data_IF_688429857382
#
_entry.id   IF_688429857382
#
_cell.length_a   1.000
_cell.length_b   1.000
_cell.length_c   1.000
_cell.angle_alpha   90.00
_cell.angle_beta   90.00
_cell.angle_gamma   90.00
#
_symmetry.space_group_name_H-M   'P 1'
#
loop_
_entity.id
_entity.type
_entity.pdbx_description
1 polymer ?
#
# COMPACT_ATOMS: atom_id res chain seq x y z
N UNK A 1 -3.15 -30.03 28.45
CA UNK A 1 -2.33 -29.73 27.43
C UNK A 1 -2.93 -27.76 27.16
N UNK A 2 -1.69 -27.19 27.60
CA UNK A 2 -2.15 -25.79 27.32
C UNK A 2 -2.12 -25.12 25.79
N UNK A 3 -3.52 -24.26 25.74
CA UNK A 3 -3.33 -23.55 24.20
C UNK A 3 -2.23 -23.59 23.59
N UNK A 4 -1.07 -22.75 24.46
CA UNK A 4 0.07 -22.53 23.77
C UNK A 4 0.87 -23.60 22.94
N UNK A 5 1.04 -25.16 23.14
CA UNK A 5 1.65 -25.91 23.19
C UNK A 5 1.08 -26.03 21.33
N UNK A 6 -0.09 -26.23 21.27
CA UNK A 6 -0.67 -26.10 20.00
C UNK A 6 -0.63 -25.22 19.02
N UNK A 7 -0.90 -24.09 19.41
CA UNK A 7 -0.21 -23.13 18.04
C UNK A 7 1.49 -22.98 17.54
N UNK A 8 2.30 -23.60 18.37
CA UNK A 8 3.59 -23.58 18.33
C UNK A 8 3.70 -24.78 17.52
N UNK A 9 3.30 -25.85 17.62
CA UNK A 9 3.52 -27.30 16.76
C UNK A 9 3.07 -26.91 15.57
N UNK A 10 1.91 -25.65 15.42
CA UNK A 10 1.13 -25.50 13.87
C UNK A 10 2.14 -24.43 13.09
N UNK A 11 2.64 -23.15 13.97
CA UNK A 11 4.03 -21.81 13.49
C UNK A 11 5.10 -23.23 13.14
N UNK A 12 4.78 -24.40 13.55
CA UNK A 12 6.60 -25.12 13.07
C UNK A 12 5.96 -25.85 11.92
N UNK A 13 4.80 -26.53 11.85
CA UNK A 13 4.39 -27.14 10.02
C UNK A 13 4.04 -25.79 9.45
N UNK A 14 3.68 -24.69 9.27
CA UNK A 14 3.89 -23.36 8.56
C UNK A 14 5.29 -23.31 8.82
N UNK A 15 6.25 -23.10 9.44
CA UNK A 15 8.04 -22.99 9.22
C UNK A 15 8.24 -24.33 8.53
N UNK A 16 7.40 -25.24 8.72
CA UNK A 16 8.25 -26.56 8.28
C UNK A 16 7.73 -26.84 6.37
N UNK A 17 6.49 -25.97 6.16
CA UNK A 17 6.13 -25.43 5.02
C UNK A 17 6.64 -25.00 4.18
N UNK A 18 7.50 -23.36 5.14
CA UNK A 18 8.20 -22.85 4.14
C UNK A 18 9.75 -23.36 4.22
N UNK A 19 10.20 -23.90 5.09
CA UNK A 19 11.61 -24.81 5.33
C UNK A 19 11.92 -25.63 4.48
N UNK A 20 10.84 -26.40 3.74
CA UNK A 20 10.57 -27.48 2.88
C UNK A 20 11.01 -26.79 1.55
N UNK A 21 10.55 -24.98 1.51
CA UNK A 21 10.62 -24.60 -0.11
C UNK A 21 11.07 -23.56 -0.05
N UNK A 22 11.77 -22.64 1.10
CA UNK A 22 12.55 -21.18 0.67
C UNK A 22 13.89 -22.04 1.16
N UNK A 23 14.67 -22.19 0.04
CA UNK A 23 15.67 -22.68 0.22
C UNK A 23 16.77 -21.54 1.08
N UNK A 24 17.82 -22.04 2.36
CA UNK A 24 18.46 -21.60 2.96
C UNK A 24 19.33 -20.86 1.46
N UNK A 25 19.55 -19.65 1.68
CA UNK A 25 20.37 -18.51 0.40
C UNK A 25 21.62 -18.81 0.03
N UNK A 26 21.87 -19.88 -0.43
CA UNK A 26 23.21 -21.35 -0.39
C UNK A 26 23.19 -21.65 -1.72
N UNK A 27 21.82 -21.92 -2.31
CA UNK A 27 22.07 -21.87 -4.21
C UNK A 27 22.27 -20.54 -5.02
N UNK A 28 23.05 -20.34 -4.77
CA UNK A 28 24.09 -19.14 -6.01
C UNK A 28 24.46 -20.26 -7.01
N UNK A 29 23.71 -21.08 -7.70
CA UNK A 29 24.05 -21.33 -8.87
C UNK A 29 23.95 -20.00 -9.62
N UNK A 30 25.25 -19.47 -10.48
CA UNK A 30 25.18 -17.90 -11.27
C UNK A 30 24.28 -18.25 -12.05
N UNK A 31 23.24 -17.32 -12.01
CA UNK A 31 22.25 -16.87 -12.73
C UNK A 31 22.53 -15.44 -12.64
N UNK A 32 23.91 -15.15 -12.63
CA UNK A 32 24.13 -13.61 -12.26
C UNK A 32 24.12 -13.17 -14.00
N UNK A 33 23.05 -13.32 -15.04
CA UNK A 33 22.96 -12.67 -15.89
C UNK A 33 21.71 -12.53 -16.58
N UNK A 34 20.55 -12.70 -15.58
CA UNK A 34 19.56 -12.56 -16.31
C UNK A 34 18.83 -11.09 -15.90
N UNK A 35 18.40 -10.28 -17.24
CA UNK A 35 17.78 -9.04 -17.17
C UNK A 35 16.75 -8.81 -16.20
N UNK A 36 17.03 -8.01 -15.47
CA UNK A 36 15.56 -7.84 -14.61
C UNK A 36 14.72 -6.33 -15.04
N UNK A 37 13.91 -5.87 -14.40
CA UNK A 37 12.60 -4.77 -14.63
C UNK A 37 12.33 -4.41 -13.39
N UNK A 38 12.00 -3.15 -12.84
CA UNK A 38 11.19 -2.48 -11.88
C UNK A 38 9.93 -2.24 -12.51
N UNK A 39 9.15 -2.64 -12.11
CA UNK A 39 7.67 -1.78 -12.69
C UNK A 39 6.35 -2.26 -11.24
N UNK A 40 6.05 -0.73 -10.96
CA UNK A 40 4.50 -0.88 -10.39
C UNK A 40 3.40 -1.55 -10.61
N UNK A 41 2.51 -1.92 -10.00
CA UNK A 41 1.36 -2.08 -10.40
C UNK A 41 0.54 -1.43 -11.59
N UNK A 42 0.55 0.28 -11.38
CA UNK A 42 0.04 0.75 -11.58
C UNK A 42 0.55 1.40 -13.80
N UNK A 43 2.01 0.61 -13.33
CA UNK A 43 2.65 0.25 -14.56
C UNK A 43 2.59 -1.02 -15.56
N UNK A 44 2.33 -2.07 -14.49
CA UNK A 44 1.81 -3.32 -15.09
C UNK A 44 0.25 -2.77 -15.76
N UNK A 45 -0.01 -2.47 -15.22
CA UNK A 45 -1.25 -2.29 -16.09
C UNK A 45 -1.64 -1.36 -17.38
N UNK A 46 -0.75 -0.30 -17.09
CA UNK A 46 -0.35 0.56 -18.53
C UNK A 46 0.44 -0.79 -19.20
N UNK A 47 1.41 -1.23 -19.43
CA UNK A 47 2.13 -2.33 -20.15
C UNK A 47 1.45 -3.55 -20.63
N UNK A 48 0.24 -3.83 -20.17
CA UNK A 48 -0.45 -5.10 -20.12
C UNK A 48 -1.78 -4.56 -21.70
N UNK A 49 -1.94 -3.10 -21.61
CA UNK A 49 -2.62 -2.59 -22.51
C UNK A 49 -1.37 -2.78 -23.75
N UNK A 50 -0.86 -2.33 -23.69
CA UNK A 50 0.54 -1.93 -24.82
C UNK A 50 1.54 -3.37 -25.35
N UNK A 51 1.07 -4.29 -23.98
CA UNK A 51 1.38 -5.80 -24.57
C UNK A 51 0.27 -6.74 -25.46
N UNK A 52 -0.89 -6.13 -25.02
CA UNK A 52 -1.91 -6.84 -25.98
C UNK A 52 -2.00 -6.08 -27.02
N UNK A 53 -1.84 -4.81 -27.43
CA UNK A 53 -1.44 -4.25 -28.37
C UNK A 53 -0.58 -4.60 -29.45
N UNK A 54 0.54 -5.15 -28.56
CA UNK A 54 1.59 -5.66 -29.68
C UNK A 54 1.13 -7.11 -30.46
N UNK A 55 0.88 -7.83 -29.30
CA UNK A 55 0.57 -9.00 -29.77
C UNK A 55 -0.62 -9.57 -30.53
N UNK A 56 -1.45 -8.33 -31.01
CA UNK A 56 -2.35 -7.87 -32.15
C UNK A 56 -1.73 -7.23 -33.27
N UNK A 57 -0.32 -6.91 -33.55
CA UNK A 57 0.16 -6.28 -34.45
C UNK A 57 1.80 -7.18 -34.83
N UNK A 58 1.36 -7.72 -36.18
CA UNK A 58 2.19 -8.46 -35.99
C UNK A 58 3.75 -8.35 -36.76
N UNK A 59 4.10 -6.80 -36.79
CA UNK A 59 5.16 -5.92 -37.37
C UNK A 59 5.56 -5.55 -36.36
N UNK A 60 7.05 -5.17 -35.48
CA UNK A 60 7.73 -4.19 -34.53
C UNK A 60 8.07 -2.97 -35.03
N UNK A 61 7.58 -2.70 -36.56
CA UNK A 61 7.55 -1.52 -36.78
C UNK A 61 6.22 -0.68 -37.16
N UNK A 62 5.73 -1.51 -37.01
CA UNK A 62 4.07 -1.01 -37.13
C UNK A 62 3.75 -0.94 -35.53
N UNK A 63 4.20 -1.60 -34.69
CA UNK A 63 3.43 -1.39 -33.37
C UNK A 63 4.33 -0.30 -32.91
N UNK A 64 5.95 0.47 -33.58
CA UNK A 64 6.61 1.51 -33.11
C UNK A 64 5.96 2.55 -33.62
N UNK A 65 5.05 2.21 -34.51
CA UNK A 65 4.30 3.60 -35.44
C UNK A 65 3.04 3.71 -34.32
N UNK A 66 2.19 2.69 -33.70
CA UNK A 66 0.97 2.84 -33.21
C UNK A 66 1.77 3.51 -32.31
N UNK A 67 2.53 3.34 -31.51
CA UNK A 67 2.73 3.93 -29.65
C UNK A 67 3.22 5.43 -30.12
N UNK A 68 3.48 5.55 -31.19
CA UNK A 68 3.75 7.36 -31.72
C UNK A 68 2.19 7.86 -31.69
N UNK A 69 1.20 7.02 -31.88
CA UNK A 69 -0.24 8.32 -32.15
C UNK A 69 -0.77 7.84 -30.93
N UNK A 70 -0.47 7.43 -29.64
CA UNK A 70 -0.58 7.67 -28.29
C UNK A 70 -0.31 8.83 -27.95
N UNK A 71 -1.86 9.66 -27.93
CA UNK A 71 -1.39 11.62 -27.75
C UNK A 71 -1.41 11.59 -25.86
N UNK A 72 -0.92 12.68 -25.73
CA UNK A 72 -0.35 13.15 -24.67
C UNK A 72 -1.95 13.39 -23.55
N UNK A 73 -1.80 13.41 -22.31
CA UNK A 73 -2.70 13.32 -21.43
C UNK A 73 -3.30 15.42 -21.48
N UNK A 74 -4.40 15.12 -21.80
CA UNK A 74 -5.19 16.32 -22.09
C UNK A 74 -5.50 17.07 -20.60
N UNK A 75 -5.41 18.55 -20.36
CA UNK A 75 -5.07 19.05 -18.99
C UNK A 75 -6.60 18.70 -18.12
N UNK A 76 -7.53 18.39 -18.91
CA UNK A 76 -8.87 18.69 -18.07
C UNK A 76 -8.82 17.04 -17.39
N UNK A 77 -8.23 15.97 -18.29
CA UNK A 77 -8.71 15.20 -17.76
C UNK A 77 -7.18 14.38 -16.26
N UNK A 78 -5.59 15.36 -16.52
CA UNK A 78 -5.33 15.40 -15.67
C UNK A 78 -6.17 16.57 -14.78
N UNK A 79 -6.45 17.03 -14.34
CA UNK A 79 -7.51 17.85 -13.05
C UNK A 79 -8.61 16.83 -12.68
N UNK A 80 -9.10 16.19 -13.85
CA UNK A 80 -10.16 15.23 -12.85
C UNK A 80 -9.39 14.96 -12.17
N UNK A 81 -8.71 13.43 -12.88
CA UNK A 81 -7.41 12.56 -12.32
C UNK A 81 -7.10 13.19 -11.05
N UNK A 82 -6.13 14.13 -10.93
CA UNK A 82 -5.82 14.68 -9.67
C UNK A 82 -7.05 14.95 -8.67
N UNK A 83 -8.49 15.49 -8.87
CA UNK A 83 -9.17 15.99 -7.91
C UNK A 83 -9.96 14.35 -7.19
N UNK A 84 -9.86 13.53 -8.00
CA UNK A 84 -9.86 12.24 -7.70
C UNK A 84 -8.63 11.42 -6.70
N UNK A 85 -7.90 11.57 -7.17
CA UNK A 85 -6.20 11.01 -6.32
C UNK A 85 -6.15 11.92 -4.83
N UNK A 86 -6.81 13.15 -5.06
CA UNK A 86 -6.70 14.00 -3.57
C UNK A 86 -8.09 13.48 -2.58
N UNK A 87 -9.17 12.85 -3.55
CA UNK A 87 -9.94 12.85 -2.59
C UNK A 87 -9.57 11.29 -2.16
N UNK A 88 -9.46 10.64 -2.70
CA UNK A 88 -9.20 9.06 -2.02
C UNK A 88 -8.11 9.33 -0.91
N UNK A 89 -6.69 10.10 -1.31
CA UNK A 89 -6.17 10.03 -0.32
C UNK A 89 -6.35 10.57 1.01
N UNK A 90 -6.96 12.19 1.00
CA UNK A 90 -8.30 12.38 1.97
C UNK A 90 -9.12 11.68 2.50
N UNK A 91 -9.85 10.64 2.18
CA UNK A 91 -11.06 9.46 2.53
C UNK A 91 -10.16 8.87 2.91
N UNK A 92 -9.19 8.06 2.83
CA UNK A 92 -8.00 6.77 3.40
C UNK A 92 -7.44 7.31 4.17
N UNK A 93 -6.95 8.81 4.27
CA UNK A 93 -6.51 9.23 5.83
C UNK A 93 -7.20 9.87 6.94
N UNK A 94 -8.20 9.61 6.50
CA UNK A 94 -9.78 9.87 7.26
C UNK A 94 -9.76 8.44 8.17
N UNK A 95 -10.53 7.27 7.41
CA UNK A 95 -10.19 6.22 7.37
C UNK A 95 -9.30 5.59 8.70
N UNK A 96 -7.95 5.41 8.51
CA UNK A 96 -6.97 5.61 8.87
C UNK A 96 -6.84 5.86 10.24
N UNK A 97 -7.19 7.40 10.36
CA UNK A 97 -7.11 8.23 11.72
C UNK A 97 -8.41 7.81 12.34
N UNK A 98 -9.27 7.43 11.80
CA UNK A 98 -10.89 6.83 12.96
C UNK A 98 -9.96 5.98 13.35
N UNK A 99 -9.24 4.50 12.20
CA UNK A 99 -9.17 3.29 13.53
C UNK A 99 -8.07 3.85 14.45
N UNK A 100 -6.97 4.66 13.98
CA UNK A 100 -6.02 4.47 15.10
C UNK A 100 -6.67 5.66 16.23
N UNK A 101 -7.55 6.19 16.70
CA UNK A 101 -8.28 7.02 17.23
C UNK A 101 -9.29 6.31 18.43
N UNK A 102 -9.78 4.97 17.44
CA UNK A 102 -10.73 4.16 18.08
C UNK A 102 -10.27 3.18 18.98
N UNK A 103 -9.03 2.89 17.98
CA UNK A 103 -8.20 1.88 19.08
C UNK A 103 -7.47 2.01 20.37
N UNK A 104 -6.82 3.31 19.56
CA UNK A 104 -6.20 3.78 21.50
C UNK A 104 -7.68 4.16 22.25
N UNK A 105 -8.55 4.50 21.94
CA UNK A 105 -9.72 4.64 22.92
C UNK A 105 -9.99 3.71 23.88
N UNK A 106 -9.77 2.73 23.17
CA UNK A 106 -9.64 1.18 24.03
C UNK A 106 -8.62 0.98 25.02
N UNK A 107 -7.68 1.67 24.64
CA UNK A 107 -6.53 1.88 25.73
C UNK A 107 -6.82 2.78 26.49
N UNK A 108 -7.80 3.36 26.22
CA UNK A 108 -8.05 4.38 27.50
C UNK A 108 -7.18 5.77 27.72
N UNK A 109 -6.83 6.40 26.30
CA UNK A 109 -5.75 7.42 25.77
C UNK A 109 -5.57 7.57 24.58
N UNK A 110 -5.04 8.99 23.94
CA UNK A 110 -4.75 9.49 22.83
C UNK A 110 -3.72 8.99 22.22
N UNK A 111 -3.94 9.02 20.77
CA UNK A 111 -2.12 8.34 19.89
C UNK A 111 -0.83 9.33 21.01
N UNK A 112 0.25 8.17 20.48
CA UNK A 112 1.55 8.39 20.80
C UNK A 112 2.10 8.12 19.85
N UNK A 113 3.36 8.63 19.44
CA UNK A 113 4.28 8.12 18.67
C UNK A 113 4.31 6.89 18.63
N UNK A 114 4.59 6.35 19.24
CA UNK A 114 4.90 4.83 19.19
C UNK A 114 3.39 4.24 18.60
N UNK A 115 2.24 4.50 18.90
CA UNK A 115 1.43 3.95 18.03
C UNK A 115 1.07 4.34 16.53
N UNK A 116 1.97 5.74 16.22
CA UNK A 116 1.87 6.26 14.81
C UNK A 116 2.89 5.44 14.33
N UNK A 117 4.32 4.94 14.80
CA UNK A 117 5.28 4.08 14.14
C UNK A 117 4.84 2.50 14.29
N UNK A 118 3.67 2.14 15.33
CA UNK A 118 3.13 1.02 15.01
C UNK A 118 1.93 0.73 13.69
N UNK A 119 1.24 1.88 13.59
CA UNK A 119 0.71 1.87 12.68
C UNK A 119 0.62 2.35 10.90
N UNK A 120 1.47 2.98 11.24
CA UNK A 120 2.12 3.29 9.53
C UNK A 120 3.99 2.84 9.49
N UNK A 121 3.97 1.74 9.06
CA UNK A 121 5.61 1.25 9.37
C UNK A 121 6.05 1.45 8.25
N UNK A 122 7.25 1.72 8.78
CA UNK A 122 8.37 2.36 7.44
C UNK A 122 8.66 3.47 7.01
N UNK A 123 8.02 3.99 7.44
CA UNK A 123 8.22 5.67 7.09
C UNK A 123 9.84 6.30 8.33
N UNK A 124 10.41 7.45 7.66
CA UNK A 124 11.04 8.29 8.54
C UNK A 124 11.00 8.80 9.69
N UNK A 125 11.92 9.57 10.67
CA UNK A 125 11.65 9.92 12.35
C UNK A 125 10.53 11.02 12.27
N UNK A 126 10.68 11.86 10.55
CA UNK A 126 10.15 13.37 10.68
C UNK A 126 8.74 13.29 10.98
N UNK A 127 8.49 12.05 9.76
CA UNK A 127 6.80 11.79 9.37
C UNK A 127 6.41 11.93 10.92
N UNK A 128 6.49 10.50 11.87
CA UNK A 128 6.60 10.47 13.43
C UNK A 128 6.08 11.88 13.93
N UNK A 129 7.50 12.40 13.81
CA UNK A 129 7.20 13.81 14.61
C UNK A 129 5.89 14.75 14.26
N UNK A 130 5.90 15.15 12.44
CA UNK A 130 5.03 15.30 12.14
C UNK A 130 3.65 14.80 12.58
N UNK A 131 3.26 13.85 12.75
CA UNK A 131 1.81 13.22 13.37
C UNK A 131 1.66 13.73 14.74
N UNK A 132 2.72 13.29 15.57
CA UNK A 132 2.36 14.35 16.76
C UNK A 132 1.97 15.65 16.88
N UNK A 133 3.00 16.43 16.18
CA UNK A 133 2.82 17.75 15.67
C UNK A 133 1.35 18.22 15.48
N UNK A 134 0.39 17.51 14.33
CA UNK A 134 -0.76 17.17 14.04
C UNK A 134 -1.59 17.07 15.40
N UNK A 135 -1.35 16.07 16.02
CA UNK A 135 -1.75 16.19 17.53
C UNK A 135 -2.04 17.00 18.51
N UNK A 136 -0.40 17.36 18.85
CA UNK A 136 -0.64 18.45 19.26
C UNK A 136 -1.01 20.36 18.97
N UNK A 137 -1.58 20.27 18.21
CA UNK A 137 -2.60 21.45 17.44
C UNK A 137 -3.77 21.34 17.20
N UNK A 138 -4.30 19.64 17.39
CA UNK A 138 -5.47 19.13 17.19
C UNK A 138 -6.47 19.61 18.72
N UNK A 139 -7.81 19.95 18.27
CA UNK A 139 -8.78 20.40 19.47
C UNK A 139 -8.85 18.71 19.70
N UNK A 140 -8.07 18.40 20.87
CA UNK A 140 -8.52 17.29 21.90
C UNK A 140 -10.01 17.00 22.35
N UNK A 141 -10.74 18.07 22.36
CA UNK A 141 -11.99 18.10 23.05
C UNK A 141 -13.21 18.00 22.39
N UNK A 142 -13.08 18.03 21.09
CA UNK A 142 -14.10 17.99 20.00
C UNK A 142 -14.63 16.63 20.41
N UNK A 143 -15.82 16.61 19.45
CA UNK A 143 -17.00 15.47 19.62
C UNK A 143 -16.39 14.65 18.53
N UNK A 144 -15.57 14.84 17.39
CA UNK A 144 -15.15 14.07 17.13
C UNK A 144 -13.57 14.27 16.63
N UNK A 145 -13.06 13.74 17.52
CA UNK A 145 -11.35 14.17 17.75
C UNK A 145 -10.43 13.59 16.28
N UNK A 146 -11.20 12.43 15.78
CA UNK A 146 -10.31 11.61 14.61
C UNK A 146 -10.42 12.60 13.36
N UNK A 147 -11.82 13.57 13.03
CA UNK A 147 -12.07 14.17 11.93
C UNK A 147 -11.40 15.23 11.87
N UNK A 148 -11.30 15.77 13.63
CA UNK A 148 -10.67 17.29 13.99
C UNK A 148 -9.43 16.78 13.22
N UNK A 149 -8.65 15.76 13.67
CA UNK A 149 -7.06 15.35 13.58
C UNK A 149 -6.81 15.63 12.33
N UNK A 150 -7.89 14.80 11.41
CA UNK A 150 -7.89 14.86 10.21
C UNK A 150 -7.94 15.97 9.25
N UNK A 151 -8.27 16.89 9.71
CA UNK A 151 -8.93 18.36 9.50
C UNK A 151 -7.69 19.42 9.59
N UNK A 152 -6.92 18.75 10.22
CA UNK A 152 -5.25 19.64 10.81
C UNK A 152 -4.59 19.12 10.34
N UNK A 153 -4.49 17.68 10.03
CA UNK A 153 -3.45 17.05 9.04
C UNK A 153 -3.28 17.35 7.73
N UNK A 154 -4.64 18.01 6.91
CA UNK A 154 -4.57 17.96 5.69
C UNK A 154 -4.74 19.78 5.52
N UNK A 155 -4.62 20.40 6.70
CA UNK A 155 -4.04 21.56 6.38
C UNK A 155 -3.03 22.37 6.92
N UNK A 156 -2.21 21.36 7.47
CA UNK A 156 -0.65 21.25 8.35
C UNK A 156 0.40 20.84 7.64
N UNK A 157 1.62 21.27 7.22
CA UNK A 157 2.70 20.12 7.35
C UNK A 157 2.87 19.57 6.14
N UNK A 158 1.72 19.69 5.17
CA UNK A 158 2.17 19.28 3.67
C UNK A 158 3.00 19.78 2.83
N UNK A 159 4.18 19.04 1.88
CA UNK A 159 5.33 20.00 0.95
C UNK A 159 4.65 19.53 -0.42
N UNK A 160 4.22 20.71 -1.24
CA UNK A 160 4.09 20.70 -2.74
C UNK A 160 5.26 21.17 -3.64
N UNK A 161 6.25 20.95 -2.92
CA UNK A 161 7.35 21.26 -3.92
C UNK A 161 8.09 20.53 -4.98
N UNK A 162 7.54 20.78 -6.14
CA UNK A 162 7.64 19.98 -7.30
C UNK A 162 9.17 19.25 -7.10
N UNK A 163 9.44 18.51 -7.99
CA UNK A 163 10.73 17.43 -8.13
C UNK A 163 11.49 17.97 -9.29
N UNK A 164 12.64 18.24 -8.85
CA UNK A 164 13.39 18.58 -10.14
C UNK A 164 13.60 18.04 -11.94
N UNK A 165 12.72 17.09 -11.46
CA UNK A 165 12.97 16.33 -13.01
C UNK A 165 11.68 15.86 -13.80
N UNK A 166 10.46 16.30 -13.02
CA UNK A 166 9.23 16.04 -13.36
C UNK A 166 8.65 17.60 -14.16
N UNK A 167 8.07 16.84 -15.29
CA UNK A 167 7.22 17.66 -16.11
C UNK A 167 5.64 17.59 -16.12
N UNK A 168 5.27 18.54 -14.96
CA UNK A 168 3.75 18.92 -14.69
C UNK A 168 2.62 19.61 -15.83
N UNK A 169 1.79 18.47 -16.01
CA UNK A 169 0.87 19.16 -16.68
C UNK A 169 0.18 20.22 -15.71
N UNK A 170 -0.19 19.85 -14.51
CA UNK A 170 -0.84 20.37 -13.62
C UNK A 170 0.20 21.52 -12.35
N UNK A 171 0.08 22.68 -12.65
CA UNK A 171 0.85 23.51 -11.34
C UNK A 171 0.99 23.31 -9.77
N UNK A 172 1.92 22.38 -9.31
CA UNK A 172 1.70 22.41 -7.84
C UNK A 172 0.84 23.26 -7.07
N UNK A 173 0.98 24.61 -7.36
CA UNK A 173 0.43 25.60 -6.66
C UNK A 173 -1.35 25.28 -7.04
N UNK A 174 -1.32 24.76 -8.34
CA UNK A 174 -2.92 24.13 -8.29
C UNK A 174 -3.51 22.90 -7.28
N UNK A 175 -2.30 22.13 -7.32
CA UNK A 175 -2.60 21.05 -6.92
C UNK A 175 -2.71 21.53 -5.15
N UNK A 176 -1.85 22.23 -4.22
CA UNK A 176 -2.33 22.88 -3.10
C UNK A 176 -3.71 23.29 -3.23
N UNK A 177 -4.06 24.41 -4.02
CA UNK A 177 -5.71 24.56 -4.02
C UNK A 177 -6.88 24.13 -3.97
N UNK A 178 -6.14 22.95 -5.08
CA UNK A 178 -7.23 21.36 -4.89
C UNK A 178 -7.26 20.62 -3.63
N UNK A 179 -5.97 20.59 -2.81
CA UNK A 179 -6.09 20.21 -1.48
C UNK A 179 -6.49 20.58 -0.60
N UNK A 180 -6.57 21.98 -0.52
CA UNK A 180 -7.38 22.90 1.00
C UNK A 180 -8.34 22.97 0.40
N UNK A 181 -8.88 23.09 -0.53
CA UNK A 181 -10.40 23.45 -1.11
C UNK A 181 -10.92 22.34 -1.37
N UNK A 182 -10.36 21.04 -1.88
CA UNK A 182 -11.19 20.18 -2.31
C UNK A 182 -11.46 19.09 -1.16
N UNK A 183 -12.15 19.39 -0.43
CA UNK A 183 -12.49 18.59 1.43
C UNK A 183 -13.31 17.71 0.39
N UNK A 184 -13.44 16.35 1.33
CA UNK A 184 -14.44 15.33 1.54
C UNK A 184 -15.83 16.45 1.40
N UNK A 185 -17.03 16.54 0.59
CA UNK A 185 -18.30 17.09 0.36
C UNK A 185 -18.78 16.65 2.15
N UNK A 186 -18.60 17.51 2.26
CA UNK A 186 -20.06 17.93 3.81
C UNK A 186 -20.91 16.57 3.93
N UNK A 187 -21.45 16.25 2.66
CA UNK A 187 -22.51 14.90 2.41
C UNK A 187 -21.81 13.85 2.72
N UNK A 188 -20.54 13.42 2.13
CA UNK A 188 -19.88 12.43 2.18
C UNK A 188 -19.35 12.24 3.38
N UNK A 189 -19.11 13.35 3.97
CA UNK A 189 -18.93 13.46 5.64
C UNK A 189 -19.55 12.96 6.75
N UNK A 190 -21.03 13.35 6.50
CA UNK A 190 -21.92 13.23 7.21
C UNK A 190 -22.22 11.54 7.13
N UNK A 191 -22.17 11.27 5.64
CA UNK A 191 -22.39 9.65 5.01
C UNK A 191 -21.31 8.92 5.85
N UNK A 192 -20.27 8.85 6.01
CA UNK A 192 -18.75 8.71 6.83
C UNK A 192 -19.06 8.64 8.27
N UNK A 193 -19.59 9.61 9.17
CA UNK A 193 -19.83 9.56 10.13
C UNK A 193 -20.75 8.46 10.42
N UNK A 194 -21.96 8.53 10.17
CA UNK A 194 -22.94 7.38 9.71
C UNK A 194 -22.07 6.16 9.79
N UNK A 195 -21.47 5.58 8.81
CA UNK A 195 -20.94 4.65 8.77
C UNK A 195 -19.68 3.81 9.49
N UNK A 196 -18.85 4.50 9.94
CA UNK A 196 -17.61 4.26 10.47
C UNK A 196 -18.12 3.52 11.82
N UNK A 197 -19.20 3.43 12.22
CA UNK A 197 -20.08 2.60 13.51
C UNK A 197 -19.91 1.19 12.89
N UNK A 198 -19.71 1.10 11.61
CA UNK A 198 -19.47 -0.47 11.12
C UNK A 198 -18.40 -0.88 10.20
N UNK A 199 -17.47 -0.14 10.85
CA UNK A 199 -15.96 -0.35 10.97
C UNK A 199 -15.92 -1.96 11.55
N UNK A 200 -15.32 -3.18 11.39
CA UNK A 200 -14.99 -4.12 11.92
C UNK A 200 -14.68 -3.99 13.60
N UNK A 201 -15.26 -4.78 14.43
CA UNK A 201 -14.94 -4.26 15.86
C UNK A 201 -13.96 -5.28 16.14
N UNK A 202 -13.65 -5.79 15.88
CA UNK A 202 -12.73 -7.10 15.78
C UNK A 202 -11.50 -6.52 15.34
N UNK A 203 -11.35 -5.95 14.24
CA UNK A 203 -10.18 -5.55 13.84
C UNK A 203 -9.87 -4.18 14.44
N UNK A 204 -10.78 -2.93 15.15
CA UNK A 204 -10.28 -2.19 15.89
C UNK A 204 -9.64 -2.84 17.52
N UNK A 205 -10.24 -3.66 17.61
CA UNK A 205 -9.61 -4.49 19.42
C UNK A 205 -8.10 -4.22 19.07
N UNK A 206 -7.21 -3.57 19.24
CA UNK A 206 -5.75 -3.97 19.62
C UNK A 206 -5.41 -5.42 20.49
N UNK A 207 -6.22 -5.79 21.27
CA UNK A 207 -5.70 -7.41 21.92
C UNK A 207 -6.01 -8.64 20.47
N UNK A 208 -6.82 -8.17 20.20
CA UNK A 208 -7.09 -9.12 18.52
C UNK A 208 -6.33 -9.34 17.61
N UNK A 209 -6.30 -8.14 17.55
CA UNK A 209 -5.53 -7.89 15.68
C UNK A 209 -4.54 -6.61 15.45
N UNK A 210 -2.99 -6.71 14.92
CA UNK A 210 -2.80 -5.85 14.77
C UNK A 210 -2.90 -5.14 13.36
N UNK A 211 -2.93 -3.93 13.21
CA UNK A 211 -3.44 -3.19 11.98
C UNK A 211 -1.89 -2.39 11.54
N UNK A 212 -2.04 -2.33 10.32
CA UNK A 212 -1.20 -1.89 9.89
C UNK A 212 -1.57 -1.22 8.18
N UNK A 213 -1.11 0.57 8.54
CA UNK A 213 -1.52 1.24 6.86
C UNK A 213 -0.56 1.83 6.33
N UNK A 214 -1.08 1.67 4.93
CA UNK A 214 0.26 2.18 4.03
C UNK A 214 1.45 1.50 4.17
N UNK A 215 1.26 0.21 3.79
CA UNK A 215 2.64 -0.47 4.25
C UNK A 215 3.03 -0.97 2.98
N UNK A 216 4.46 -0.66 2.75
CA UNK A 216 4.86 -0.20 1.24
C UNK A 216 6.08 -1.40 1.45
N UNK A 217 6.17 -2.51 0.39
CA UNK A 217 6.65 -3.73 0.10
C UNK A 217 7.24 -3.45 -1.38
N UNK A 218 8.46 -4.52 -1.59
CA UNK A 218 8.81 -4.72 -2.67
C UNK A 218 9.31 -6.12 -2.67
N UNK A 219 8.48 -6.87 -3.79
CA UNK A 219 7.96 -8.19 -4.21
C UNK A 219 8.91 -8.57 -5.13
N UNK A 220 10.15 -9.49 -5.22
CA UNK A 220 11.03 -9.98 -6.06
C UNK A 220 10.12 -11.11 -6.74
N UNK A 221 9.99 -11.35 -7.89
CA UNK A 221 9.79 -12.77 -8.55
C UNK A 221 10.87 -12.58 -9.69
N UNK A 222 11.41 -13.97 -9.59
CA UNK A 222 12.09 -14.58 -10.32
C UNK A 222 11.74 -15.72 -11.05
N UNK A 223 12.02 -14.99 -12.33
CA UNK A 223 11.56 -16.20 -13.81
C UNK A 223 12.67 -17.03 -14.21
N UNK A 224 12.68 -18.00 -15.39
CA UNK A 224 13.47 -18.51 -15.84
C UNK A 224 14.39 -17.77 -16.51
N UNK A 225 13.97 -16.10 -17.37
CA UNK A 225 14.33 -16.06 -18.34
C UNK A 225 14.29 -14.43 -18.09
N UNK A 226 13.76 -13.88 -17.27
CA UNK A 226 13.85 -12.33 -16.59
C UNK A 226 13.57 -12.74 -15.15
N UNK A 227 13.34 -11.10 -14.73
CA UNK A 227 13.47 -11.01 -13.35
C UNK A 227 12.54 -9.51 -13.09
N UNK A 228 11.12 -9.50 -12.22
CA UNK A 228 10.36 -8.72 -11.74
C UNK A 228 10.32 -8.47 -10.41
N UNK A 229 10.56 -7.01 -10.34
CA UNK A 229 10.76 -6.24 -9.16
C UNK A 229 9.35 -5.20 -9.12
N UNK A 230 8.41 -5.85 -8.51
CA UNK A 230 6.91 -4.97 -7.98
C UNK A 230 7.12 -4.08 -6.88
N UNK A 231 7.39 -2.71 -6.78
CA UNK A 231 7.06 -1.78 -5.34
C UNK A 231 5.39 -1.42 -5.44
N UNK A 232 5.02 -2.30 -4.18
CA UNK A 232 3.33 -2.33 -4.06
C UNK A 232 3.46 -1.29 -2.70
N UNK A 233 2.28 -0.35 -2.20
CA UNK A 233 1.55 0.15 -1.57
C UNK A 233 0.53 -0.81 -1.32
N UNK A 234 0.58 -1.34 -0.14
CA UNK A 234 -0.95 -1.69 0.53
C UNK A 234 -1.83 -1.17 1.37
N UNK A 235 -3.01 -0.50 1.16
CA UNK A 235 -3.14 0.51 2.32
C UNK A 235 -3.60 -0.34 3.57
N UNK A 236 -3.82 -1.45 3.93
CA UNK A 236 -4.49 -2.11 5.36
C UNK A 236 -4.01 -3.50 5.46
N UNK A 237 -3.53 -3.49 6.45
CA UNK A 237 -3.11 -4.86 6.62
C UNK A 237 -3.62 -5.59 8.40
N UNK A 238 -4.64 -6.42 8.43
CA UNK A 238 -4.69 -6.87 9.82
C UNK A 238 -4.18 -8.25 9.81
N UNK A 239 -3.57 -8.83 11.16
CA UNK A 239 -2.92 -9.44 12.06
C UNK A 239 -3.50 -9.91 12.23
N UNK A 240 -4.58 -10.84 12.93
CA UNK A 240 -4.85 -11.27 14.04
C UNK A 240 -4.06 -12.46 14.67
N UNK A 241 -4.53 -12.34 16.26
CA UNK A 241 -3.19 -13.03 17.56
C UNK A 241 -3.75 -13.97 17.18
N UNK A 242 -4.62 -15.12 16.59
CA UNK A 242 -4.77 -16.34 16.84
C UNK A 242 -4.10 -17.17 15.62
N UNK A 243 -3.60 -16.18 14.38
CA UNK A 243 -3.16 -16.93 13.15
C UNK A 243 -1.94 -17.69 13.95
N UNK A 244 -2.26 -19.25 12.99
CA UNK A 244 -2.81 -19.24 11.80
C UNK A 244 -4.55 -19.96 11.19
N UNK A 245 -4.94 -19.86 12.53
CA UNK A 245 -6.30 -20.18 12.52
C UNK A 245 -7.54 -19.11 12.13
N UNK A 246 -7.34 -17.81 12.26
CA UNK A 246 -7.83 -16.64 11.79
C UNK A 246 -6.92 -16.11 10.28
N UNK A 247 -7.35 -16.14 9.12
CA UNK A 247 -6.14 -15.25 7.97
C UNK A 247 -6.06 -14.08 8.25
N UNK A 248 -4.51 -13.97 7.85
CA UNK A 248 -4.04 -12.00 7.94
C UNK A 248 -5.63 -11.56 6.78
N UNK A 249 -5.86 -10.54 6.69
CA UNK A 249 -7.10 -10.07 5.52
C UNK A 249 -5.89 -8.61 5.20
N UNK A 250 -6.35 -8.44 4.10
CA UNK A 250 -5.35 -7.17 3.05
C UNK A 250 -6.85 -6.70 2.47
N UNK A 251 -6.66 -5.53 3.21
CA UNK A 251 -7.62 -4.18 2.31
C UNK A 251 -7.20 -2.91 1.50
N UNK A 252 -7.35 -2.92 0.72
CA UNK A 252 -7.71 -2.06 -0.63
C UNK A 252 -8.74 -1.10 -0.44
N UNK A 253 -8.65 0.09 -0.21
CA UNK A 253 -10.03 0.97 -0.30
C UNK A 253 -10.48 1.44 -1.50
N UNK A 254 -11.25 1.88 -2.14
CA UNK A 254 -11.95 1.34 -3.55
C UNK A 254 -13.48 2.79 -3.50
N UNK A 255 -13.13 3.88 -3.79
CA UNK A 255 -14.11 5.01 -3.69
C UNK A 255 -15.07 5.03 -5.14
N UNK A 256 -16.07 5.27 -5.14
CA UNK A 256 -16.70 5.75 -6.51
C UNK A 256 -17.07 4.75 -7.54
N UNK A 257 -16.61 4.95 -8.54
CA UNK A 257 -16.22 3.83 -9.57
C UNK A 257 -15.58 2.72 -10.03
N UNK A 258 -14.49 3.12 -8.97
CA UNK A 258 -13.37 1.91 -8.39
C UNK A 258 -13.78 1.10 -7.82
N UNK A 259 -15.32 0.90 -6.69
CA UNK A 259 -15.93 0.29 -5.69
C UNK A 259 -16.62 -0.96 -6.84
N UNK A 260 -16.27 -1.88 -7.12
CA UNK A 260 -16.60 -2.61 -8.25
C UNK A 260 -15.86 -4.09 -8.14
N UNK A 261 -16.59 -4.91 -8.41
CA UNK A 261 -15.49 -6.53 -8.85
C UNK A 261 -14.43 -6.40 -9.56
N UNK A 262 -13.26 -6.92 -9.14
CA UNK A 262 -12.41 -6.39 -9.72
C UNK A 262 -12.17 -7.42 -11.56
N UNK A 263 -11.41 -6.88 -12.65
CA UNK A 263 -11.56 -7.15 -13.57
C UNK A 263 -9.98 -7.77 -13.44
N UNK A 264 -9.77 -8.41 -15.29
CA UNK A 264 -8.73 -9.02 -15.10
C UNK A 264 -7.35 -8.23 -14.69
N UNK A 265 -7.00 -7.10 -14.91
CA UNK A 265 -6.32 -6.46 -14.35
C UNK A 265 -5.89 -6.06 -12.93
N UNK A 266 -7.16 -6.26 -12.13
CA UNK A 266 -7.28 -5.59 -10.81
C UNK A 266 -7.22 -6.81 -10.51
N UNK A 267 -7.19 -8.41 -10.45
CA UNK A 267 -6.90 -9.51 -10.27
C UNK A 267 -5.47 -9.58 -10.38
N UNK A 268 -4.64 -9.21 -11.00
CA UNK A 268 -3.16 -9.28 -10.91
C UNK A 268 -2.24 -8.40 -10.28
N UNK A 269 -3.38 -7.07 -10.24
CA UNK A 269 -2.71 -6.60 -8.87
C UNK A 269 -2.92 -6.82 -7.39
N UNK A 270 -4.27 -7.16 -7.10
CA UNK A 270 -4.54 -8.51 -6.35
C UNK A 270 -3.45 -9.37 -5.69
N UNK A 271 -3.23 -10.26 -6.76
CA UNK A 271 -2.38 -11.31 -6.70
C UNK A 271 -0.93 -10.91 -6.53
N UNK A 272 -0.33 -9.85 -7.18
CA UNK A 272 0.86 -9.60 -6.84
C UNK A 272 0.75 -8.57 -5.15
N UNK A 273 0.16 -8.53 -4.53
CA UNK A 273 -0.34 -7.81 -3.02
C UNK A 273 -0.58 -8.70 -2.00
N UNK A 274 -1.06 -9.71 -2.72
CA UNK A 274 -1.31 -10.88 -1.74
C UNK A 274 0.12 -11.97 -1.75
N UNK A 275 0.66 -11.49 -3.27
CA UNK A 275 2.20 -12.33 -3.12
C UNK A 275 3.31 -11.37 -2.23
N UNK A 276 3.36 -10.50 -2.16
CA UNK A 276 3.99 -9.39 -1.67
C UNK A 276 4.32 -9.45 0.01
N UNK A 277 2.90 -9.39 0.55
CA UNK A 277 2.56 -9.99 1.73
C UNK A 277 3.22 -11.56 2.09
N UNK A 278 3.00 -12.48 1.69
CA UNK A 278 3.12 -13.86 1.77
C UNK A 278 4.82 -13.79 1.59
N UNK A 279 5.31 -13.28 1.14
CA UNK A 279 6.75 -13.14 0.92
C UNK A 279 7.60 -12.39 1.97
N UNK A 280 7.03 -11.47 1.87
CA UNK A 280 7.43 -10.30 3.25
C UNK A 280 6.84 -10.45 4.76
N UNK A 281 5.83 -10.74 4.64
CA UNK A 281 5.44 -10.95 6.73
C UNK A 281 5.30 -12.45 7.05
N UNK A 282 5.33 -13.53 6.09
CA UNK A 282 4.56 -14.89 6.43
C UNK A 282 5.14 -15.20 7.87
N UNK A 283 6.49 -15.27 7.57
CA UNK A 283 7.80 -15.60 8.62
C UNK A 283 7.56 -14.48 9.37
N UNK A 284 7.10 -13.02 9.82
CA UNK A 284 6.97 -12.38 10.75
C UNK A 284 6.13 -12.42 11.88
N UNK A 285 5.37 -13.01 11.19
CA UNK A 285 3.97 -12.87 12.49
C UNK A 285 3.86 -13.26 13.71
N UNK A 286 4.55 -14.85 13.48
CA UNK A 286 4.80 -15.04 15.49
C UNK A 286 5.59 -14.26 15.69
N UNK A 287 6.19 -12.87 15.24
CA UNK A 287 7.01 -12.20 16.30
C UNK A 287 6.14 -10.65 16.54
N UNK A 288 5.43 -10.79 16.63
CA UNK A 288 3.77 -9.89 17.04
C UNK A 288 3.50 -10.11 18.28
N UNK A 289 3.93 -8.56 18.80
CA UNK A 289 3.64 -8.54 20.52
C UNK A 289 2.01 -8.21 20.39
N UNK A 290 1.08 -8.78 21.19
CA UNK A 290 0.01 -8.59 21.07
C UNK A 290 -0.59 -8.06 22.83
N UNK A 291 0.36 -8.87 23.34
CA UNK A 291 0.02 -8.37 25.23
C UNK A 291 1.23 -7.77 25.58
N UNK A 292 0.73 -6.56 26.29
CA UNK A 292 1.57 -5.90 27.63
C UNK A 292 2.83 -6.94 27.94
N UNK A 293 3.87 -6.17 28.56
CA UNK A 293 5.13 -6.85 28.92
C UNK A 293 4.57 -6.67 30.71
N UNK A 294 5.28 -7.43 31.39
CA UNK A 294 5.00 -6.81 33.13
C UNK A 294 5.83 -5.45 33.25
N UNK A 295 6.59 -5.05 32.22
CA UNK A 295 7.34 -3.62 32.61
C UNK A 295 6.06 -2.69 31.98
N UNK A 296 5.62 -3.09 31.30
CA UNK A 296 4.43 -2.19 30.21
C UNK A 296 3.66 -1.92 31.52
N UNK A 297 2.62 -3.15 32.08
CA UNK A 297 1.85 -2.53 32.84
C UNK A 297 2.35 -1.89 33.93
N UNK A 298 3.43 -2.15 34.63
CA UNK A 298 3.95 -1.29 35.95
C UNK A 298 4.87 -0.05 35.57
N UNK A 299 4.40 0.40 34.25
CA UNK A 299 4.67 1.84 33.63
C UNK A 299 3.34 2.79 32.91
N UNK A 300 2.72 1.83 33.24
CA UNK A 300 1.54 1.96 32.24
C UNK A 300 1.51 2.54 30.95
N UNK A 301 2.34 1.56 30.16
CA UNK A 301 2.92 2.13 28.75
C UNK A 301 2.40 1.23 28.07
N UNK A 302 0.95 1.23 27.48
CA UNK A 302 -0.31 0.68 26.99
C UNK A 302 0.22 1.16 25.83
N UNK A 303 0.83 0.29 24.54
CA UNK A 303 1.01 0.46 23.23
C UNK A 303 0.12 -0.14 22.58
N UNK A 304 -0.22 0.07 21.17
CA UNK A 304 -0.59 -0.36 20.13
C UNK A 304 0.17 -1.89 19.69
N UNK A 305 -0.39 -2.91 19.23
CA UNK A 305 0.32 -4.65 18.75
C UNK A 305 1.29 -4.14 17.99
N UNK A 306 2.85 -4.61 17.71
CA UNK A 306 4.10 -4.52 16.89
C UNK A 306 4.70 -5.80 16.85
N UNK A 307 5.79 -5.63 15.73
CA UNK A 307 6.66 -6.52 15.61
C UNK A 307 7.84 -6.16 16.45
N UNK A 308 8.08 -7.41 17.28
CA UNK A 308 9.65 -6.84 18.50
C UNK A 308 10.48 -6.97 17.81
N UNK A 309 11.03 -7.59 16.69
CA UNK A 309 12.47 -7.95 15.89
C UNK A 309 12.83 -6.91 15.29
N UNK A 310 13.75 -5.89 15.75
CA UNK A 310 14.13 -4.44 15.30
C UNK A 310 14.70 -4.64 13.69
N UNK A 311 15.18 -5.93 13.29
CA UNK A 311 15.71 -6.14 12.03
C UNK A 311 14.31 -6.03 11.17
N UNK A 312 13.30 -6.14 11.76
CA UNK A 312 12.09 -6.38 10.91
C UNK A 312 11.29 -5.41 10.19
N UNK A 313 12.21 -3.89 11.12
CA UNK A 313 11.39 -2.48 10.85
C UNK A 313 12.19 -2.01 9.91
N UNK A 314 13.40 -2.58 9.15
CA UNK A 314 13.86 -2.56 7.97
C UNK A 314 12.83 -2.85 6.60
N UNK A 315 12.43 -2.27 5.81
CA UNK A 315 11.98 -2.19 3.96
C UNK A 315 11.86 -3.73 3.78
N UNK A 316 10.36 -3.73 3.73
CA UNK A 316 9.82 -4.93 3.39
C UNK A 316 10.23 -5.74 1.90
N UNK A 317 10.83 -6.17 1.70
CA UNK A 317 11.67 -6.61 0.95
C UNK A 317 12.05 -8.47 0.34
N UNK A 318 10.73 -8.84 -0.59
CA UNK A 318 11.03 -10.09 -0.22
C UNK A 318 11.41 -10.59 -1.80
N UNK A 319 11.94 -12.02 -1.73
CA UNK A 319 11.89 -12.69 -3.07
C UNK A 319 11.72 -14.19 -3.01
N UNK A 320 11.17 -14.43 -4.24
CA UNK A 320 10.56 -15.85 -4.63
C UNK A 320 10.64 -16.35 -5.92
N UNK A 321 10.92 -17.41 -6.11
CA UNK A 321 11.01 -17.78 -7.50
C UNK A 321 9.45 -18.30 -8.25
N UNK A 322 9.41 -18.40 -9.32
CA UNK A 322 8.17 -18.28 -10.22
C UNK A 322 7.45 -19.88 -9.37
N UNK A 323 8.50 -21.37 -9.48
CA UNK A 323 8.13 -22.15 -9.37
C UNK A 323 7.36 -22.30 -7.44
N UNK A 324 8.18 -21.80 -7.02
CA UNK A 324 7.84 -21.95 -5.39
C UNK A 324 6.40 -21.25 -5.32
N UNK A 325 6.06 -20.34 -6.30
CA UNK A 325 4.57 -19.58 -6.00
C UNK A 325 3.61 -20.68 -6.16
N UNK A 326 4.20 -21.51 -7.68
CA UNK A 326 2.99 -22.39 -8.00
C UNK A 326 2.86 -23.26 -6.69
N UNK A 327 3.41 -23.94 -5.80
CA UNK A 327 3.73 -24.69 -5.22
C UNK A 327 3.06 -24.22 -3.65
N UNK A 328 3.03 -23.63 -3.33
CA UNK A 328 2.19 -23.15 -2.19
C UNK A 328 1.00 -21.62 -2.83
N UNK A 329 0.34 -22.35 -3.59
CA UNK A 329 -1.29 -21.64 -4.41
C UNK A 329 -1.76 -21.99 -3.25
N UNK A 330 -2.51 -22.99 -2.54
CA UNK A 330 -3.48 -23.48 -1.69
C UNK A 330 -2.96 -22.58 -0.06
N UNK A 331 -2.00 -22.06 -0.11
CA UNK A 331 -1.71 -20.91 0.77
C UNK A 331 -2.14 -19.72 1.06
N UNK A 332 -2.45 -19.23 -0.05
CA UNK A 332 -2.99 -17.75 0.05
C UNK A 332 -4.79 -17.83 0.34
N UNK A 333 -5.45 -19.13 -0.21
CA UNK A 333 -6.77 -19.52 0.76
C UNK A 333 -6.73 -19.49 1.92
N UNK A 334 -6.13 -19.85 2.45
CA UNK A 334 -6.04 -20.64 3.91
C UNK A 334 -5.69 -19.62 4.77
N UNK A 335 -4.99 -18.98 4.35
CA UNK A 335 -3.73 -17.85 5.58
C UNK A 335 -4.28 -16.53 4.93
N UNK A 336 -5.20 -16.09 4.36
CA UNK A 336 -5.13 -14.64 3.59
C UNK A 336 -6.91 -14.46 3.22
N UNK A 337 -6.94 -13.63 3.42
CA UNK A 337 -8.33 -12.59 2.74
C UNK A 337 -7.70 -11.18 2.29
N UNK A 338 -8.62 -10.92 0.97
CA UNK A 338 -8.65 -9.93 0.06
C UNK A 338 -9.74 -9.48 0.11
N UNK A 339 -10.28 -8.03 0.09
CA UNK A 339 -11.15 -7.19 -0.09
C UNK A 339 -11.09 -5.78 -0.22
N UNK A 340 -11.69 -5.30 -1.27
CA UNK A 340 -12.11 -3.23 -1.32
C UNK A 340 -13.19 -3.59 -0.37
N UNK A 341 -12.52 -2.52 -0.02
CA UNK A 341 -13.84 -1.44 1.29
C UNK A 341 -14.07 -0.50 0.32
N UNK A 342 -15.20 0.16 0.75
CA UNK A 342 -15.33 1.21 0.51
C UNK A 342 -15.49 2.00 1.74
N UNK A 343 -14.78 3.24 1.96
CA UNK A 343 -14.45 3.80 3.01
C UNK A 343 -15.60 4.85 3.47
N UNK A 344 -16.45 5.47 2.44
CA UNK A 344 -17.30 6.06 2.85
C UNK A 344 -18.44 4.67 3.19
N UNK A 345 -18.75 4.46 2.81
CA UNK A 345 -20.31 3.31 3.17
C UNK A 345 -20.10 2.00 4.19
N UNK A 346 -18.55 1.88 4.03
CA UNK A 346 -18.32 0.29 4.91
C UNK A 346 -18.46 -0.75 4.34
N UNK A 347 -18.94 -1.35 2.78
CA UNK A 347 -19.60 -1.81 1.82
C UNK A 347 -18.05 -2.82 1.54
N UNK A 348 -18.02 -4.23 1.60
CA UNK A 348 -16.90 -4.86 1.42
C UNK A 348 -17.70 -5.88 -0.05
N UNK A 349 -16.89 -6.43 -0.34
CA UNK A 349 -16.57 -6.84 -1.70
C UNK A 349 -15.15 -7.84 -1.15
N UNK A 350 -15.64 -9.27 -1.16
CA UNK A 350 -14.80 -10.08 -0.42
C UNK A 350 -14.10 -10.82 -2.08
N UNK A 351 -12.87 -10.73 -2.05
CA UNK A 351 -11.93 -11.79 -3.41
C UNK A 351 -11.39 -12.97 -2.62
N UNK A 352 -11.82 -13.92 -3.35
CA UNK A 352 -10.95 -15.17 -2.85
C UNK A 352 -10.26 -15.39 -4.30
N UNK A 353 -8.58 -16.35 -4.05
CA UNK A 353 -8.25 -16.49 -5.10
C UNK A 353 -8.72 -17.34 -6.29
N UNK A 354 -9.82 -18.07 -5.61
CA UNK A 354 -10.66 -18.89 -6.99
C UNK A 354 -11.57 -17.80 -7.49
N UNK A 355 -11.62 -16.73 -6.98
CA UNK A 355 -12.76 -15.80 -7.79
C UNK A 355 -12.06 -14.85 -8.35
N UNK A 356 -10.39 -14.91 -8.48
CA UNK A 356 -9.53 -13.82 -9.31
C UNK A 356 -9.85 -15.08 -10.73
N UNK A 357 -10.27 -16.25 -11.04
CA UNK A 357 -10.75 -17.04 -11.98
C UNK A 357 -9.64 -17.27 -12.99
N UNK A 358 -8.33 -16.92 -12.59
CA UNK A 358 -7.19 -17.37 -13.56
C UNK A 358 -6.27 -18.22 -13.09
N UNK A 359 -5.73 -19.24 -13.76
CA UNK A 359 -4.82 -19.98 -13.74
C UNK A 359 -3.32 -18.88 -12.67
N UNK A 360 -2.84 -19.71 -11.13
CA UNK A 360 -1.97 -18.66 -10.89
C UNK A 360 -0.51 -18.99 -11.77
N UNK A 361 -0.62 -20.16 -12.62
CA UNK A 361 0.31 -20.61 -13.54
C UNK A 361 0.44 -19.61 -14.59
N UNK A 362 -0.85 -19.41 -15.38
CA UNK A 362 -1.44 -18.70 -16.41
C UNK A 362 -1.05 -16.81 -16.36
N UNK A 363 -1.83 -16.23 -14.82
CA UNK A 363 -0.93 -15.05 -14.15
C UNK A 363 1.08 -14.44 -14.07
N UNK A 364 1.50 -15.56 -13.92
CA UNK A 364 2.65 -15.41 -13.92
C UNK A 364 2.94 -15.88 -15.02
N UNK A 365 3.05 -16.57 -15.99
CA UNK A 365 3.22 -16.53 -17.57
C UNK A 365 2.68 -15.32 -17.96
N UNK A 366 1.85 -14.99 -17.55
CA UNK A 366 1.37 -13.58 -18.33
C UNK A 366 2.55 -12.52 -17.72
N UNK A 367 2.75 -12.26 -16.16
CA UNK A 367 3.34 -11.54 -16.17
C UNK A 367 4.80 -11.71 -16.96
N UNK A 368 5.47 -12.81 -16.98
CA UNK A 368 6.92 -12.98 -17.38
C UNK A 368 6.68 -12.38 -18.64
N UNK A 369 5.66 -12.78 -19.53
CA UNK A 369 5.22 -12.09 -20.85
C UNK A 369 5.46 -10.62 -21.31
N UNK A 370 4.69 -9.89 -20.12
CA UNK A 370 4.53 -8.23 -19.79
C UNK A 370 5.96 -8.13 -19.71
N UNK A 371 6.92 -8.56 -18.39
CA UNK A 371 7.93 -8.66 -18.44
C UNK A 371 9.32 -8.38 -19.17
N UNK A 372 9.70 -9.47 -19.94
CA UNK A 372 10.04 -9.63 -20.91
C UNK A 372 9.76 -8.46 -22.44
N UNK A 373 8.56 -8.52 -22.55
CA UNK A 373 8.06 -7.30 -23.18
C UNK A 373 8.34 -6.15 -23.07
N UNK A 374 8.56 -5.59 -21.89
CA UNK A 374 9.18 -4.10 -21.31
C UNK A 374 10.74 -4.12 -21.20
N UNK A 375 11.45 -5.59 -20.73
CA UNK A 375 12.97 -5.73 -20.85
C UNK A 375 13.03 -5.32 -22.72
N UNK A 376 12.64 -6.17 -23.84
CA UNK A 376 12.51 -5.69 -24.81
C UNK A 376 12.80 -4.23 -25.52
N UNK A 377 11.84 -3.66 -24.69
CA UNK A 377 11.10 -2.46 -25.47
C UNK A 377 11.34 -1.30 -24.51
N UNK A 378 12.72 -1.57 -23.84
CA UNK A 378 12.60 -0.57 -23.02
C UNK A 378 12.81 0.96 -23.03
N UNK A 379 13.54 1.28 -23.85
CA UNK A 379 14.00 2.30 -24.58
C UNK A 379 12.97 3.00 -25.21
N UNK A 380 11.92 2.12 -25.84
CA UNK A 380 10.90 3.10 -25.91
C UNK A 380 9.64 3.20 -25.42
N UNK A 381 9.35 2.03 -24.27
CA UNK A 381 8.12 2.14 -23.25
C UNK A 381 8.27 2.78 -21.81
N UNK A 382 9.66 2.39 -21.39
CA UNK A 382 9.86 3.35 -19.92
C UNK A 382 9.61 4.76 -20.05
N UNK A 383 9.66 5.62 -21.49
CA UNK A 383 9.30 7.39 -21.36
C UNK A 383 8.22 7.04 -21.39
N UNK A 384 7.07 5.86 -21.66
CA UNK A 384 5.49 6.10 -21.91
C UNK A 384 5.04 5.02 -20.52
N UNK A 385 5.53 5.07 -19.40
CA UNK A 385 4.90 4.03 -18.44
C UNK A 385 5.85 4.71 -17.16
N UNK A 386 6.93 5.63 -17.30
CA UNK A 386 7.43 6.39 -16.46
C UNK A 386 6.79 7.49 -15.37
N UNK A 387 6.57 7.53 -13.94
CA UNK A 387 5.93 8.34 -13.22
C UNK A 387 6.57 9.74 -12.93
N UNK A 388 7.89 9.90 -13.80
CA UNK A 388 8.53 11.29 -13.68
C UNK A 388 7.66 12.09 -15.17
N UNK A 389 6.85 11.30 -15.86
CA UNK A 389 5.59 12.41 -16.65
C UNK A 389 4.41 12.22 -16.15
N UNK A 390 4.33 12.01 -14.99
CA UNK A 390 2.74 12.24 -14.46
C UNK A 390 2.97 13.62 -14.17
N UNK A 391 1.22 13.85 -14.62
CA UNK A 391 0.96 15.03 -15.28
C UNK A 391 0.73 15.93 -14.09
N UNK A 392 0.63 15.52 -12.73
CA UNK A 392 0.79 16.62 -11.16
C UNK A 392 1.49 15.29 -9.97
N UNK A 393 1.71 15.79 -9.35
CA UNK A 393 2.54 15.18 -7.97
C UNK A 393 1.45 15.85 -6.96
N UNK A 394 0.97 14.69 -5.61
CA UNK A 394 0.09 15.06 -4.37
C UNK A 394 1.26 15.88 -3.65
N UNK A 395 1.14 16.18 -2.31
CA UNK A 395 2.31 16.81 -1.49
C UNK A 395 2.38 15.58 -0.89
N UNK A 396 4.01 15.69 -0.30
CA UNK A 396 4.59 14.60 0.78
C UNK A 396 4.70 15.50 2.12
N UNK A 397 3.98 14.63 3.11
CA UNK A 397 4.21 14.68 4.77
C UNK A 397 5.11 14.50 5.07
N UNK A 398 6.18 14.85 5.90
CA UNK A 398 5.67 16.22 6.34
C UNK A 398 6.61 17.27 5.68
N UNK A 399 6.37 18.53 5.69
CA UNK A 399 7.69 19.54 5.45
C UNK A 399 8.01 20.16 6.16
N UNK A 400 9.65 19.90 6.27
CA UNK A 400 10.16 20.29 7.66
C UNK A 400 10.24 21.50 8.20
N UNK A 401 9.92 21.37 9.55
CA UNK A 401 9.54 21.93 10.40
C UNK A 401 8.69 23.03 10.47
N UNK A 402 7.36 22.85 10.24
CA UNK A 402 6.43 22.97 10.10
C UNK A 402 5.57 23.71 11.41
N UNK A 403 5.66 24.91 11.63
CA UNK A 403 4.28 25.11 12.68
C UNK A 403 3.07 25.31 12.46
N UNK A 404 2.52 25.76 11.19
CA UNK A 404 1.59 25.80 10.94
C UNK A 404 0.92 25.98 9.34
N UNK A 405 0.11 25.34 8.53
CA UNK A 405 0.41 25.58 7.14
C UNK A 405 0.87 24.80 6.04
N UNK A 406 0.55 24.15 5.27
CA UNK A 406 1.13 23.36 4.22
C UNK A 406 1.89 24.33 3.20
N UNK A 407 3.19 24.37 2.83
CA UNK A 407 4.07 25.08 2.12
C UNK A 407 4.78 23.96 0.79
N UNK A 408 5.64 24.68 0.72
CA UNK A 408 6.56 24.73 -0.70
C UNK A 408 8.15 25.00 0.45
N UNK A 409 8.69 23.35 0.16
CA UNK A 409 10.31 23.28 0.51
C UNK A 409 11.06 25.19 0.13
N UNK A 410 11.92 25.64 1.23
CA UNK A 410 13.06 26.24 -0.02
C UNK A 410 13.72 25.58 -0.58
N UNK A 411 14.34 24.20 -0.93
CA UNK A 411 15.22 23.73 -1.48
C UNK A 411 15.27 23.29 -2.87
N UNK A 412 14.06 24.38 -3.63
CA UNK A 412 13.78 24.12 -4.83
C UNK A 412 13.21 25.88 -5.44
N UNK A 413 14.48 26.44 -5.64
CA UNK A 413 14.29 28.04 -6.75
C UNK A 413 13.52 27.08 -8.06
N UNK A 414 12.55 27.29 -8.12
CA UNK A 414 11.63 27.41 -9.40
C UNK A 414 12.39 28.26 -10.78
N UNK A 415 12.83 27.58 -11.37
CA UNK A 415 13.24 28.06 -12.92
C UNK A 415 11.78 28.39 -13.32
N UNK A 416 11.43 29.47 -13.08
CA UNK A 416 10.30 30.20 -13.94
C UNK A 416 10.90 30.18 -15.40
N UNK A 417 10.22 29.23 -16.06
CA UNK A 417 10.13 29.17 -17.61
C UNK A 417 8.69 30.20 -18.08
N UNK A 418 8.95 32.16 -17.70
CA UNK A 418 8.09 32.21 -18.59
C UNK A 418 7.57 32.15 -19.73
#
# INVERSE_FOLDING_TARGET
>A
MSTEDFTQDRLIEVEKLLEIELPNTSKKEKRDSVEGARVSPSQIEKLSYLYELHNRITNDIDFVHELTKIEPIEKEKALESARYSIYGTQMHQLQYFTQLFNRTEQLNRLPSKNDFLHTFPFRNSEYYKGLQHILDITDTHSNNISQSYWNEWRMNGQDFTPKRHKNYIINPSTIRDMWELGVIPLEDMDTFNMNKEKIDKEKLNPHNTMLLNETFSILNIFFNDCHLQVPTLIDEICIPNDFPNSPIRIIDYKTGSQFKEPEYKERIQIFLMMTSILVNMMDRVGSVQFKQSQWDITHNTHDLPFFTKRKLKDNLIGSVYFDQILDISDVFNKYFKFSYVNPLTQESIDININDIGIDIKDMLMYLNGITSFYIKYRNILKPKIDSNRSPYTLPSFPIKDFDKCNGFSNDIQLGLNL
#
